data_IF_929493502260
#
_entry.id   IF_929493502260
#
_cell.length_a   1.000
_cell.length_b   1.000
_cell.length_c   1.000
_cell.angle_alpha   90.00
_cell.angle_beta   90.00
_cell.angle_gamma   90.00
#
_symmetry.space_group_name_H-M   'P 1'
#
loop_
_entity.id
_entity.type
_entity.pdbx_description
1 polymer ?
#
# COMPACT_ATOMS: atom_id res chain seq x y z
N UNK A 1 -13.94 -14.82 -33.58
CA UNK A 1 -13.86 -13.76 -32.75
C UNK A 1 -12.86 -12.89 -32.43
N UNK A 2 -11.97 -12.44 -32.53
CA UNK A 2 -10.84 -11.68 -31.95
C UNK A 2 -11.17 -10.53 -31.29
N UNK A 3 -11.02 -10.97 -29.81
CA UNK A 3 -11.41 -9.97 -28.42
C UNK A 3 -10.53 -8.93 -28.27
N UNK A 4 -10.94 -7.64 -28.66
CA UNK A 4 -10.19 -6.72 -28.56
C UNK A 4 -9.28 -6.15 -27.35
N UNK A 5 -7.99 -6.69 -27.38
CA UNK A 5 -6.50 -6.51 -26.45
C UNK A 5 -6.55 -5.18 -26.00
N UNK A 6 -6.74 -3.97 -25.21
CA UNK A 6 -6.05 -3.17 -24.92
C UNK A 6 -6.94 -2.10 -23.84
N UNK A 7 -8.24 -1.97 -24.20
CA UNK A 7 -9.26 -0.84 -23.66
C UNK A 7 -9.48 -0.61 -22.03
N UNK A 8 -9.72 -1.74 -21.31
CA UNK A 8 -10.28 -1.61 -19.94
C UNK A 8 -9.80 -1.52 -18.71
N UNK A 9 -8.66 -0.79 -18.58
CA UNK A 9 -8.08 -0.27 -17.21
C UNK A 9 -7.08 0.85 -17.66
N UNK A 10 -7.98 1.39 -18.73
CA UNK A 10 -6.97 3.03 -18.51
C UNK A 10 -7.54 4.35 -17.57
N UNK A 11 -8.27 3.31 -16.74
CA UNK A 11 -8.90 4.20 -15.70
C UNK A 11 -8.69 3.57 -14.10
N UNK A 12 -8.17 4.13 -13.29
CA UNK A 12 -7.91 3.31 -11.80
C UNK A 12 -8.91 2.45 -11.46
N UNK A 13 -9.13 1.11 -11.56
CA UNK A 13 -9.93 0.51 -11.76
C UNK A 13 -9.76 -0.27 -9.94
N UNK A 14 -11.78 0.45 -8.95
CA UNK A 14 -11.29 0.44 -7.85
C UNK A 14 -11.34 -1.55 -7.86
N UNK A 15 -10.19 -1.30 -6.59
CA UNK A 15 -10.31 -3.21 -5.95
C UNK A 15 -11.50 -3.15 -5.04
N UNK A 16 -12.36 -4.78 -5.43
CA UNK A 16 -13.59 -4.55 -3.86
C UNK A 16 -12.78 -4.91 -2.93
N UNK A 17 -12.90 -4.81 -1.98
CA UNK A 17 -12.67 -5.57 -0.50
C UNK A 17 -14.33 -6.09 -0.22
N UNK A 18 -14.69 -7.50 -0.45
CA UNK A 18 -16.15 -7.59 0.35
C UNK A 18 -16.23 -8.20 1.40
N UNK A 19 -15.45 -8.85 1.94
CA UNK A 19 -15.64 -9.13 3.70
C UNK A 19 -14.18 -8.44 4.39
N UNK A 20 -14.82 -7.29 4.96
CA UNK A 20 -13.61 -6.19 5.52
C UNK A 20 -13.86 -7.13 7.18
N UNK A 21 -12.66 -5.84 7.92
CA UNK A 21 -13.17 -6.19 9.37
C UNK A 21 -14.71 -5.30 9.78
N UNK A 22 -15.62 -5.85 10.10
CA UNK A 22 -17.01 -4.94 10.13
C UNK A 22 -18.35 -5.31 9.26
N UNK A 23 -17.83 -6.87 8.71
CA UNK A 23 -18.68 -7.43 7.65
C UNK A 23 -19.11 -6.55 6.22
N UNK A 24 -18.77 -5.19 5.90
CA UNK A 24 -19.24 -4.28 5.13
C UNK A 24 -18.43 -4.40 3.98
N UNK A 25 -18.61 -5.11 2.57
CA UNK A 25 -18.42 -4.34 1.07
C UNK A 25 -17.77 -3.08 0.66
N UNK A 26 -16.07 -2.78 0.22
CA UNK A 26 -15.99 -1.34 0.13
C UNK A 26 -15.19 -1.52 -0.94
N UNK A 27 -15.32 -0.54 -1.32
CA UNK A 27 -14.09 0.04 -3.02
C UNK A 27 -13.08 0.63 -2.73
N UNK A 28 -11.65 -0.12 -2.78
CA UNK A 28 -10.46 0.61 -2.38
C UNK A 28 -9.72 1.38 -4.11
N UNK A 29 -9.51 2.59 -3.68
CA UNK A 29 -8.68 2.58 -5.09
C UNK A 29 -7.56 2.44 -5.15
N UNK A 30 -7.15 2.11 -6.42
CA UNK A 30 -5.26 1.75 -5.75
C UNK A 30 -4.73 2.52 -6.69
N UNK A 31 -3.33 2.61 -5.81
CA UNK A 31 -1.86 3.78 -6.98
C UNK A 31 -2.11 2.99 -8.05
N UNK A 32 -1.83 3.94 -9.13
CA UNK A 32 -1.28 3.52 -10.84
C UNK A 32 -0.13 1.95 -10.53
N UNK A 33 0.68 2.56 -9.53
CA UNK A 33 2.14 1.75 -9.89
C UNK A 33 1.44 -0.07 -8.92
N UNK A 34 0.23 0.21 -8.25
CA UNK A 34 -0.03 -1.20 -7.40
C UNK A 34 -1.18 -1.89 -8.25
N UNK A 35 -1.99 -1.12 -8.85
CA UNK A 35 -3.03 -1.75 -10.53
C UNK A 35 -2.31 -2.27 -11.42
N UNK A 36 -0.83 -2.13 -11.79
CA UNK A 36 0.15 -1.84 -12.78
C UNK A 36 0.16 -3.73 -12.26
N UNK A 37 0.92 -3.68 -10.96
CA UNK A 37 1.61 -4.90 -10.18
C UNK A 37 0.41 -5.86 -10.61
N UNK A 38 -0.69 -5.39 -10.05
CA UNK A 38 -2.12 -6.63 -9.71
C UNK A 38 -2.27 -7.14 -11.22
N UNK A 39 -2.53 -6.23 -12.23
CA UNK A 39 -2.59 -6.31 -13.34
C UNK A 39 -2.08 -7.70 -13.78
N UNK A 40 -0.76 -7.31 -13.93
CA UNK A 40 0.20 -8.65 -14.41
C UNK A 40 0.53 -9.70 -13.88
N UNK A 41 0.22 -9.30 -12.41
CA UNK A 41 0.01 -10.66 -11.82
C UNK A 41 -1.22 -11.74 -12.23
N UNK A 42 -2.26 -10.29 -12.93
CA UNK A 42 -3.46 -11.47 -12.83
C UNK A 42 -3.25 -12.01 -14.21
N UNK A 43 -3.07 -11.43 -15.25
CA UNK A 43 -2.89 -11.41 -16.64
C UNK A 43 -1.60 -12.41 -17.01
N UNK A 44 -0.41 -12.83 -15.62
CA UNK A 44 0.41 -13.83 -16.20
C UNK A 44 0.77 -14.74 -15.42
N UNK A 45 -0.23 -14.89 -14.31
CA UNK A 45 -0.43 -16.25 -13.27
C UNK A 45 -2.01 -16.49 -12.98
N UNK A 46 -3.31 -15.61 -12.73
CA UNK A 46 -4.24 -15.63 -11.80
C UNK A 46 -5.16 -16.19 -13.27
N UNK A 47 -5.18 -15.49 -14.65
CA UNK A 47 -6.54 -15.27 -15.24
C UNK A 47 -5.81 -15.71 -16.66
N UNK A 48 -5.20 -16.23 -17.09
CA UNK A 48 -4.05 -15.58 -18.53
C UNK A 48 -5.08 -16.42 -19.75
N UNK A 49 -6.03 -16.72 -19.38
CA UNK A 49 -7.58 -17.12 -20.19
C UNK A 49 -8.45 -15.66 -20.45
N UNK A 50 -8.13 -14.89 -19.21
CA UNK A 50 -9.05 -13.52 -19.54
C UNK A 50 -9.63 -13.57 -17.63
N UNK A 51 -10.42 -12.28 -17.82
CA UNK A 51 -10.53 -12.58 -16.37
C UNK A 51 -12.25 -12.83 -16.18
N UNK A 52 -12.79 -13.18 -15.05
CA UNK A 52 -13.78 -13.50 -14.99
C UNK A 52 -14.98 -12.90 -14.75
N UNK A 53 -16.21 -12.94 -15.79
CA UNK A 53 -17.28 -12.31 -15.40
C UNK A 53 -17.68 -11.14 -13.96
N UNK A 54 -17.90 -10.10 -14.29
CA UNK A 54 -18.31 -9.57 -12.96
C UNK A 54 -19.44 -10.50 -12.27
N UNK A 55 -19.75 -10.82 -11.09
CA UNK A 55 -20.97 -11.52 -10.42
C UNK A 55 -20.50 -12.95 -10.33
N UNK A 56 -20.19 -13.39 -11.19
CA UNK A 56 -19.87 -14.86 -11.26
C UNK A 56 -18.99 -15.35 -10.50
N UNK A 57 -19.04 -16.74 -9.62
CA UNK A 57 -18.55 -17.70 -9.04
C UNK A 57 -17.63 -17.60 -8.63
N UNK A 58 -16.33 -17.56 -10.06
CA UNK A 58 -14.97 -17.23 -10.48
C UNK A 58 -14.59 -16.32 -9.81
N UNK A 59 -15.55 -15.04 -10.12
CA UNK A 59 -15.14 -13.82 -9.16
C UNK A 59 -14.70 -13.44 -8.10
N UNK A 60 -15.69 -14.78 -7.41
CA UNK A 60 -15.65 -15.08 -5.79
C UNK A 60 -14.35 -15.62 -5.43
N UNK A 61 -14.10 -16.28 -6.17
CA UNK A 61 -12.37 -17.27 -5.31
C UNK A 61 -11.76 -16.13 -5.33
N UNK A 62 -10.49 -16.26 -4.51
CA UNK A 62 -9.29 -15.89 -3.06
C UNK A 62 -8.66 -15.11 -4.37
N UNK A 63 -8.30 -13.80 -4.52
CA UNK A 63 -7.15 -13.37 -5.09
C UNK A 63 -5.74 -13.91 -5.73
N UNK A 64 -5.54 -13.75 -4.27
CA UNK A 64 -3.68 -14.19 -4.27
C UNK A 64 -3.89 -15.57 -4.33
N UNK A 65 -2.79 -16.00 -4.69
CA UNK A 65 -2.56 -17.59 -4.64
C UNK A 65 -1.21 -17.53 -3.70
N UNK A 66 -1.29 -18.52 -2.87
CA UNK A 66 -0.05 -18.88 -1.93
C UNK A 66 0.98 -20.12 -2.73
N UNK A 67 1.86 -19.38 -3.20
CA UNK A 67 3.17 -20.00 -3.67
C UNK A 67 3.90 -21.40 -3.27
N UNK A 68 3.81 -20.64 -1.73
CA UNK A 68 4.54 -21.46 -0.97
C UNK A 68 3.96 -22.57 -0.30
N UNK A 69 2.88 -23.09 -0.38
CA UNK A 69 2.13 -24.42 -0.56
C UNK A 69 2.06 -25.25 -1.19
N UNK A 70 2.96 -24.98 -2.74
CA UNK A 70 2.92 -25.60 -3.98
C UNK A 70 3.38 -27.01 -3.67
N UNK A 71 3.10 -27.77 -3.81
CA UNK A 71 3.60 -29.60 -4.02
C UNK A 71 3.65 -29.55 -5.56
N UNK A 72 4.88 -29.92 -6.30
CA UNK A 72 5.55 -30.33 -7.95
C UNK A 72 4.28 -31.69 -8.40
N UNK A 73 3.71 -30.93 -9.04
CA UNK A 73 2.67 -31.80 -9.80
C UNK A 73 0.92 -31.06 -9.25
N UNK A 74 0.72 -30.88 -8.34
CA UNK A 74 -0.64 -30.04 -7.84
C UNK A 74 -0.42 -28.87 -8.62
N UNK A 75 -1.95 -28.26 -8.49
CA UNK A 75 -2.71 -26.92 -9.00
C UNK A 75 -2.30 -25.75 -7.85
N UNK A 76 -2.19 -24.60 -8.25
CA UNK A 76 -1.58 -23.57 -7.51
C UNK A 76 -3.13 -23.54 -6.70
N UNK A 77 -3.38 -23.72 -5.91
CA UNK A 77 -5.02 -23.34 -4.88
C UNK A 77 -5.13 -21.69 -4.63
N UNK A 78 -5.92 -20.96 -5.08
CA UNK A 78 -6.23 -19.77 -4.50
C UNK A 78 -6.63 -19.81 -2.86
N UNK A 79 -6.12 -18.39 -2.27
CA UNK A 79 -5.86 -18.39 -1.27
C UNK A 79 -4.63 -18.40 -0.29
N UNK A 80 -4.74 -17.37 0.61
CA UNK A 80 -3.53 -16.98 1.16
C UNK A 80 -3.36 -17.31 2.58
N UNK A 81 -3.23 -17.96 3.54
CA UNK A 81 -3.09 -17.65 5.13
C UNK A 81 -2.41 -16.53 5.56
N UNK A 82 -2.93 -15.64 6.45
CA UNK A 82 -2.44 -15.00 6.94
C UNK A 82 -0.74 -14.85 7.82
N UNK A 83 -0.53 -15.90 8.21
CA UNK A 83 0.44 -16.64 8.12
C UNK A 83 1.38 -16.92 7.39
N UNK A 84 1.10 -17.58 6.05
CA UNK A 84 1.50 -17.75 5.02
C UNK A 84 1.88 -15.50 4.09
N UNK A 85 1.19 -14.92 4.36
CA UNK A 85 1.30 -13.48 4.67
C UNK A 85 2.13 -13.08 4.97
N UNK A 86 2.31 -13.18 6.12
CA UNK A 86 3.29 -12.89 7.40
C UNK A 86 4.85 -13.36 6.95
N UNK A 87 5.12 -14.66 6.78
CA UNK A 87 6.00 -15.20 6.81
C UNK A 87 6.79 -14.40 5.11
N UNK A 88 5.77 -14.18 3.93
CA UNK A 88 6.23 -13.95 2.43
C UNK A 88 6.94 -12.63 3.12
N UNK A 89 6.31 -11.54 3.67
CA UNK A 89 6.62 -10.62 3.97
C UNK A 89 7.89 -10.29 4.81
N UNK A 90 8.25 -11.33 5.99
CA UNK A 90 9.26 -11.32 6.44
C UNK A 90 10.84 -11.91 5.38
N UNK A 91 10.59 -12.44 4.16
CA UNK A 91 11.36 -12.93 3.20
C UNK A 91 11.31 -11.34 1.98
N UNK A 92 10.34 -11.14 2.03
CA UNK A 92 10.40 -10.01 1.46
C UNK A 92 11.06 -8.70 2.22
N UNK A 93 11.05 -8.35 3.63
CA UNK A 93 11.57 -6.78 4.09
C UNK A 93 12.92 -7.33 4.69
N UNK A 94 13.42 -8.57 4.17
CA UNK A 94 14.89 -9.10 4.84
C UNK A 94 15.55 -9.02 3.64
N UNK A 95 15.18 -9.27 1.85
CA UNK A 95 15.71 -8.99 0.70
C UNK A 95 16.06 -7.22 0.66
N UNK A 96 15.00 -7.08 0.72
CA UNK A 96 14.79 -5.57 0.51
C UNK A 96 15.99 -4.47 1.55
N UNK A 97 15.85 -5.20 2.82
CA UNK A 97 16.63 -4.42 3.67
C UNK A 97 18.05 -4.87 2.98
N UNK A 98 18.35 -6.20 2.83
CA UNK A 98 19.43 -5.96 2.39
C UNK A 98 19.69 -5.50 0.88
N UNK A 99 19.28 -5.55 -0.15
CA UNK A 99 19.58 -4.63 -1.14
C UNK A 99 19.67 -3.04 -0.82
N UNK A 100 19.43 -2.62 0.16
CA UNK A 100 19.21 -1.09 0.38
C UNK A 100 20.69 -1.35 1.12
N UNK A 101 20.56 -1.88 1.90
CA UNK A 101 22.47 -1.90 2.38
C UNK A 101 23.12 -1.62 1.78
N UNK A 102 23.42 -3.19 0.71
CA UNK A 102 24.43 -2.80 -0.33
C UNK A 102 24.43 -1.95 -0.98
N UNK A 103 23.61 -1.34 -1.51
CA UNK A 103 23.44 0.22 -1.93
C UNK A 103 23.85 1.10 -1.28
N UNK A 104 23.96 1.24 -0.21
CA UNK A 104 24.45 2.49 0.75
C UNK A 104 25.59 1.96 0.90
N UNK A 105 26.36 0.22 0.92
CA UNK A 105 27.65 0.08 1.03
C UNK A 105 28.70 0.44 -0.47
N UNK A 106 27.70 0.97 -1.65
CA UNK A 106 28.27 1.37 -2.55
C UNK A 106 28.80 2.72 -2.99
N UNK A 107 27.34 3.69 -2.28
CA UNK A 107 27.43 5.04 -2.23
C UNK A 107 28.04 6.03 -1.64
N UNK A 108 29.12 7.07 -2.83
CA UNK A 108 30.21 8.09 -2.55
C UNK A 108 29.49 8.74 -1.66
N UNK A 109 28.35 9.17 -1.96
CA UNK A 109 27.80 10.62 -0.63
C UNK A 109 27.23 10.11 0.31
N UNK A 110 28.21 10.67 1.24
CA UNK A 110 27.92 9.90 2.68
C UNK A 110 26.05 9.99 3.17
N UNK A 111 25.61 11.24 2.62
CA UNK A 111 24.25 12.01 2.73
C UNK A 111 23.34 10.87 2.56
N UNK A 112 23.38 10.43 1.14
CA UNK A 112 22.56 9.12 0.69
C UNK A 112 23.07 8.10 1.03
N UNK A 113 24.13 7.34 1.75
CA UNK A 113 24.26 6.34 2.13
C UNK A 113 23.61 6.10 3.51
N UNK A 114 23.45 7.14 4.42
CA UNK A 114 22.79 7.06 5.76
C UNK A 114 21.37 7.18 5.10
N UNK A 115 20.51 7.51 4.55
CA UNK A 115 19.08 7.60 3.56
C UNK A 115 19.27 6.39 3.40
N UNK A 116 19.96 5.64 2.82
CA UNK A 116 19.75 4.53 2.04
C UNK A 116 19.52 3.61 3.39
N UNK A 117 20.68 3.85 4.72
CA UNK A 117 20.51 2.64 5.64
C UNK A 117 19.45 3.13 6.54
N UNK A 118 18.79 3.88 6.86
CA UNK A 118 17.63 4.55 7.45
C UNK A 118 16.55 3.97 6.88
N UNK A 119 16.41 3.60 5.46
CA UNK A 119 15.65 3.20 4.63
C UNK A 119 15.60 1.75 4.72
N UNK A 120 16.85 1.13 4.84
CA UNK A 120 16.62 -0.02 5.20
C UNK A 120 15.91 -0.95 6.25
N UNK A 121 16.29 0.06 7.31
CA UNK A 121 15.92 -0.06 8.68
C UNK A 121 14.43 -0.27 8.73
N UNK A 122 14.00 0.81 8.28
CA UNK A 122 12.54 1.24 8.32
C UNK A 122 11.68 -0.48 7.92
N UNK A 123 12.25 -0.25 6.84
CA UNK A 123 11.99 -1.89 5.73
C UNK A 123 12.10 -2.97 6.22
N UNK A 124 12.77 -3.31 6.97
CA UNK A 124 13.51 -4.44 8.00
C UNK A 124 12.18 -4.29 9.17
N UNK A 125 11.57 -3.26 9.15
CA UNK A 125 10.34 -3.22 10.58
C UNK A 125 8.71 -3.24 10.06
N UNK A 126 8.67 -3.26 9.02
CA UNK A 126 7.83 -2.92 7.89
C UNK A 126 6.73 -4.19 8.45
N UNK A 127 5.62 -3.92 8.64
CA UNK A 127 4.39 -5.24 8.96
C UNK A 127 2.91 -4.65 8.50
N UNK A 128 2.01 -5.23 8.09
CA UNK A 128 0.88 -5.11 7.89
C UNK A 128 0.19 -4.35 8.72
N UNK A 129 0.66 -3.96 9.50
CA UNK A 129 0.07 -2.64 10.61
C UNK A 129 0.74 -1.31 10.20
N UNK A 130 2.08 -1.68 10.30
CA UNK A 130 2.73 -0.05 10.00
C UNK A 130 2.99 -0.01 8.77
N UNK A 131 2.57 -0.66 7.73
CA UNK A 131 2.19 -0.08 6.05
C UNK A 131 0.81 0.50 6.39
N UNK A 132 -0.45 -0.01 6.97
CA UNK A 132 -1.46 0.66 6.96
C UNK A 132 -1.47 1.73 7.72
N UNK A 133 -0.76 2.31 8.80
CA UNK A 133 -0.48 3.16 10.01
C UNK A 133 -0.03 4.18 8.30
N UNK A 134 1.20 4.25 8.09
CA UNK A 134 1.82 5.14 6.98
C UNK A 134 1.06 5.69 5.92
N UNK A 135 0.32 4.35 5.25
CA UNK A 135 -0.78 4.89 4.33
C UNK A 135 -2.18 5.73 4.98
N UNK A 136 -2.52 5.75 6.20
CA UNK A 136 -3.55 6.39 6.52
C UNK A 136 -2.76 8.46 6.68
N UNK A 137 -1.76 8.05 7.99
CA UNK A 137 -0.88 9.13 7.94
C UNK A 137 -0.47 9.75 6.20
N UNK A 138 -0.27 9.63 5.67
CA UNK A 138 0.45 10.12 4.14
C UNK A 138 -0.93 10.53 3.65
N UNK A 139 -2.47 9.89 3.47
CA UNK A 139 -2.94 10.21 3.02
C UNK A 139 -3.43 11.90 4.00
N UNK A 140 -3.46 11.71 5.36
CA UNK A 140 -3.77 12.90 6.17
C UNK A 140 -3.14 14.38 6.25
N UNK A 141 -2.06 13.76 5.92
CA UNK A 141 -0.36 14.80 5.10
C UNK A 141 -1.33 15.45 4.26
N UNK A 142 -1.97 14.79 2.91
CA UNK A 142 -2.17 15.56 1.74
C UNK A 142 -3.40 15.92 1.64
N UNK A 143 -4.25 16.09 2.95
CA UNK A 143 -5.23 15.99 2.73
C UNK A 143 -6.25 16.02 2.83
N UNK A 144 -6.17 14.94 2.98
CA UNK A 144 -7.18 13.83 2.89
C UNK A 144 -8.70 13.86 4.29
N UNK A 145 -9.52 13.65 3.50
CA UNK A 145 -10.29 14.02 4.94
C UNK A 145 -10.22 12.62 6.07
N UNK A 146 -10.72 12.71 7.40
CA UNK A 146 -10.82 11.42 8.26
C UNK A 146 -11.81 10.55 7.44
N UNK A 147 -13.04 10.89 6.93
CA UNK A 147 -14.03 10.16 6.77
C UNK A 147 -13.45 9.61 5.23
N UNK A 148 -12.45 9.69 4.46
CA UNK A 148 -12.22 9.29 3.08
C UNK A 148 -10.78 8.28 3.85
N UNK A 149 -9.78 8.17 4.56
CA UNK A 149 -9.20 7.86 5.80
C UNK A 149 -9.56 6.46 6.25
N UNK A 150 -11.11 6.86 6.96
CA UNK A 150 -11.54 5.62 7.52
C UNK A 150 -12.45 5.14 6.45
N UNK A 151 -13.25 4.95 5.10
CA UNK A 151 -13.33 4.79 3.95
C UNK A 151 -13.04 3.86 3.16
N UNK A 152 -11.46 3.62 3.36
CA UNK A 152 -10.46 3.30 2.59
C UNK A 152 -9.83 1.96 3.42
N UNK A 153 -9.82 2.35 5.13
CA UNK A 153 -9.22 1.54 5.83
C UNK A 153 -10.48 0.45 6.20
N UNK A 154 -11.90 0.74 6.11
CA UNK A 154 -12.92 0.29 6.44
C UNK A 154 -12.59 -0.25 7.87
N UNK A 155 -12.47 0.57 9.16
CA UNK A 155 -13.10 0.36 9.89
C UNK A 155 -14.51 0.86 10.59
N UNK A 156 -15.21 0.44 11.28
CA UNK A 156 -16.17 0.18 11.65
C UNK A 156 -17.11 1.27 12.96
N UNK A 157 -15.65 1.92 13.65
CA UNK A 157 -16.02 2.75 14.52
C UNK A 157 -14.53 3.76 14.83
N UNK A 158 -15.06 4.74 15.22
CA UNK A 158 -14.30 6.10 14.62
C UNK A 158 -13.37 6.23 15.78
N UNK A 159 -13.69 5.58 17.32
CA UNK A 159 -12.81 5.37 17.69
C UNK A 159 -11.32 5.11 18.24
N UNK A 160 -11.23 4.01 16.82
CA UNK A 160 -9.66 3.63 16.27
C UNK A 160 -9.00 4.26 15.50
N UNK A 161 -9.55 5.39 15.10
CA UNK A 161 -8.92 6.41 14.27
C UNK A 161 -8.30 7.43 14.72
N UNK A 162 -8.80 7.66 16.27
CA UNK A 162 -7.94 8.85 17.16
C UNK A 162 -6.66 8.32 17.28
N UNK A 163 -6.11 7.29 16.88
CA UNK A 163 -4.24 6.91 16.75
C UNK A 163 -3.56 7.37 15.98
N UNK A 164 -4.34 7.74 14.46
CA UNK A 164 -3.77 8.68 13.71
C UNK A 164 -3.79 10.06 13.62
N UNK A 165 -4.29 10.78 14.61
CA UNK A 165 -4.88 11.87 14.71
C UNK A 165 -3.34 12.83 15.70
N UNK A 166 -2.55 12.31 16.51
CA UNK A 166 -1.78 13.01 16.49
C UNK A 166 -0.88 13.52 15.46
N UNK A 167 -0.92 14.73 15.59
CA UNK A 167 -0.05 15.38 14.55
C UNK A 167 1.56 15.34 15.55
N UNK A 168 2.44 15.14 14.62
CA UNK A 168 3.40 15.16 15.58
C UNK A 168 4.10 16.69 14.90
N UNK A 169 5.38 16.72 15.74
CA UNK A 169 5.81 18.09 15.75
C UNK A 169 5.97 18.64 14.26
N UNK A 170 6.55 17.95 13.42
CA UNK A 170 6.68 18.52 11.70
C UNK A 170 5.43 18.82 11.11
N UNK A 171 4.31 17.93 11.40
CA UNK A 171 2.94 18.10 10.60
C UNK A 171 1.97 19.24 11.51
N UNK A 172 2.64 19.64 12.61
CA UNK A 172 2.24 20.68 13.27
C UNK A 172 2.88 22.25 12.68
N UNK A 173 4.09 22.02 12.28
CA UNK A 173 5.27 22.94 11.55
C UNK A 173 4.50 23.24 10.12
N UNK A 174 4.48 22.16 9.41
CA UNK A 174 4.03 21.96 8.34
C UNK A 174 2.32 23.25 7.93
N UNK A 175 1.61 22.78 9.17
CA UNK A 175 0.10 23.41 9.59
C UNK A 175 0.71 25.13 10.16
N UNK A 176 1.40 25.42 10.58
CA UNK A 176 1.75 26.83 10.79
C UNK A 176 2.40 27.32 9.86
N UNK A 177 3.04 26.95 8.92
CA UNK A 177 3.43 27.23 7.58
C UNK A 177 2.27 27.63 6.36
N UNK A 178 1.45 26.53 6.56
CA UNK A 178 0.52 26.42 5.72
C UNK A 178 -0.54 27.74 6.15
N UNK A 179 -0.91 28.18 7.45
CA UNK A 179 -1.50 28.73 8.07
C UNK A 179 -1.02 30.09 7.58
N UNK A 180 0.09 30.40 7.39
CA UNK A 180 0.98 32.07 7.16
C UNK A 180 1.24 32.62 8.39
N UNK A 181 1.24 31.63 9.61
CA UNK A 181 1.52 31.77 11.18
C UNK A 181 2.96 31.66 11.39
N UNK A 182 3.86 31.49 10.85
CA UNK A 182 5.18 31.22 10.34
C UNK A 182 6.47 32.38 10.44
N UNK A 183 5.93 33.46 10.29
CA UNK A 183 5.91 35.22 9.96
C UNK A 183 6.75 35.60 11.80
N UNK A 184 8.12 35.15 12.05
CA UNK A 184 8.74 36.36 13.01
C UNK A 184 9.24 37.23 12.08
N UNK A 185 9.13 38.61 12.56
CA UNK A 185 9.11 39.80 11.54
C UNK A 185 10.55 40.44 10.95
N UNK A 186 10.62 40.81 9.73
CA UNK A 186 12.25 41.90 9.80
C UNK A 186 11.53 43.03 9.27
N UNK A 187 11.22 43.88 9.58
CA UNK A 187 11.56 45.34 9.41
C UNK A 187 11.61 45.80 8.12
N UNK A 188 10.05 46.98 7.50
CA UNK A 188 10.48 47.67 6.78
C UNK A 188 10.67 48.95 7.58
N UNK A 189 11.80 49.30 6.73
CA UNK A 189 12.74 50.27 7.40
C UNK A 189 12.78 51.27 5.66
N UNK A 190 12.24 52.15 5.69
CA UNK A 190 12.53 52.99 4.67
C UNK A 190 11.76 52.81 3.63
#
# INVERSE_FOLDING_TARGET
>A
MRCSSATWISKAAPSTVRRGKGGGARRIPLHRDAASVLRRYLTELRCPQGMPAIGSVEEREALLVARDRTQPGHPLLPGMSTRAVRHRMTALRERASQQLRAAAAKEQRQTRAEQLHQLAVLVERASPHTLRHSLARRMLRRGADLSEVQRTMGHARVSTTGIYTMPDDDDVRDAIERAGLGGCGAKRAV
#
